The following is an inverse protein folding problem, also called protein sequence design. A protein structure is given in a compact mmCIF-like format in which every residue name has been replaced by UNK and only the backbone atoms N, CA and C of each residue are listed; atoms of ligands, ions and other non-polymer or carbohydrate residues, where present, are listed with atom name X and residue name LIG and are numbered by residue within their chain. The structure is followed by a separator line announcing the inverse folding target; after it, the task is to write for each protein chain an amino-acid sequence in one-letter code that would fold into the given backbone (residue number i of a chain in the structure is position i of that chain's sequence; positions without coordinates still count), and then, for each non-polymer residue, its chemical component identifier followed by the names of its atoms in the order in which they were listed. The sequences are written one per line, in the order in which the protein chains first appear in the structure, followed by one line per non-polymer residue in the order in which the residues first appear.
data_IF_316264345966
#
_entry.id   IF_316264345966
#
_cell.length_a   1.000
_cell.length_b   1.000
_cell.length_c   1.000
_cell.angle_alpha   90.00
_cell.angle_beta   90.00
_cell.angle_gamma   90.00
#
_symmetry.space_group_name_H-M   'P 1'
#
loop_
_entity.id
_entity.type
_entity.pdbx_description
1 polymer ?
#
# COMPACT_ATOMS: atom_id res chain seq x y z
N UNK A 1 -26.19 20.96 3.33
CA UNK A 1 -25.42 21.30 1.84
C UNK A 1 -24.38 20.36 1.65
N UNK A 2 -24.22 18.79 1.19
CA UNK A 2 -23.62 18.41 1.06
C UNK A 2 -22.17 18.12 0.07
N UNK A 3 -21.05 17.97 0.64
CA UNK A 3 -20.25 18.57 -0.70
C UNK A 3 -20.05 17.91 -1.91
N UNK A 4 -20.88 16.90 -2.05
CA UNK A 4 -20.94 16.50 -3.05
C UNK A 4 -21.97 17.19 -4.50
N UNK A 5 -23.04 17.77 -3.54
CA UNK A 5 -23.90 18.62 -4.43
C UNK A 5 -23.22 19.70 -4.99
N UNK A 6 -22.30 20.62 -3.52
CA UNK A 6 -21.46 21.42 -3.79
C UNK A 6 -20.96 21.42 -5.74
N UNK A 7 -19.95 20.45 -5.45
CA UNK A 7 -18.66 19.60 -6.64
C UNK A 7 -19.93 19.85 -7.57
N UNK A 8 -21.16 18.86 -7.80
CA UNK A 8 -21.57 18.89 -8.67
C UNK A 8 -22.37 20.29 -9.20
N UNK A 9 -22.49 20.70 -8.73
CA UNK A 9 -23.10 22.22 -8.83
C UNK A 9 -22.08 23.48 -9.41
N UNK A 10 -21.20 23.17 -8.87
CA UNK A 10 -19.72 23.98 -9.29
C UNK A 10 -18.71 23.54 -10.96
N UNK A 11 -19.29 22.03 -11.05
CA UNK A 11 -18.81 21.73 -12.39
C UNK A 11 -20.13 21.58 -13.42
N UNK A 12 -21.04 21.96 -13.07
CA UNK A 12 -22.40 22.94 -13.75
C UNK A 12 -22.27 23.89 -14.13
N UNK A 13 -21.78 24.64 -13.32
CA UNK A 13 -21.31 25.82 -13.54
C UNK A 13 -19.60 26.34 -14.59
N UNK A 14 -19.06 25.30 -14.55
CA UNK A 14 -17.46 25.56 -14.52
C UNK A 14 -17.62 24.88 -16.38
N UNK A 15 -18.37 24.90 -17.19
CA UNK A 15 -18.93 24.73 -18.83
C UNK A 15 -17.95 25.37 -19.41
N UNK A 16 -16.89 25.38 -19.69
CA UNK A 16 -15.81 26.13 -20.34
C UNK A 16 -14.52 24.95 -19.84
N UNK A 17 -14.19 24.09 -20.41
CA UNK A 17 -12.94 23.73 -21.07
C UNK A 17 -12.72 21.75 -20.78
N UNK A 18 -13.53 20.81 -20.36
CA UNK A 18 -13.18 19.83 -20.50
C UNK A 18 -14.43 18.93 -21.39
N UNK A 19 -13.76 18.04 -22.52
CA UNK A 19 -15.21 17.14 -23.26
C UNK A 19 -15.94 16.77 -22.46
N UNK A 20 -17.23 17.51 -23.14
CA UNK A 20 -18.43 17.01 -22.58
C UNK A 20 -18.81 15.54 -21.92
N UNK A 21 -18.05 15.16 -22.86
CA UNK A 21 -18.21 13.27 -22.56
C UNK A 21 -17.80 12.90 -21.69
N UNK A 22 -16.45 13.70 -21.09
CA UNK A 22 -15.41 12.79 -19.78
C UNK A 22 -16.68 13.62 -18.74
N UNK A 23 -17.28 14.76 -18.82
CA UNK A 23 -17.70 14.85 -17.64
C UNK A 23 -19.12 14.33 -17.40
N UNK A 24 -19.70 13.55 -18.56
CA UNK A 24 -20.74 12.64 -18.35
C UNK A 24 -20.72 11.67 -17.80
N UNK A 25 -19.49 10.58 -18.58
CA UNK A 25 -18.87 9.81 -17.58
C UNK A 25 -18.20 9.82 -16.12
N UNK A 26 -18.06 10.91 -15.40
CA UNK A 26 -17.22 11.16 -14.78
C UNK A 26 -18.10 11.02 -13.38
N UNK A 27 -19.56 11.70 -13.32
CA UNK A 27 -20.26 11.48 -12.32
C UNK A 27 -20.96 9.54 -11.97
N UNK A 28 -20.98 8.84 -12.73
CA UNK A 28 -21.56 7.43 -13.35
C UNK A 28 -20.08 6.47 -13.18
N UNK A 29 -19.01 7.24 -13.39
CA UNK A 29 -17.21 6.45 -12.64
C UNK A 29 -17.62 6.26 -10.86
N UNK A 30 -17.82 7.53 -10.76
CA UNK A 30 -17.56 7.90 -9.25
C UNK A 30 -18.56 7.42 -8.39
N UNK A 31 -19.33 6.70 -8.91
CA UNK A 31 -20.78 5.98 -8.36
C UNK A 31 -20.16 4.57 -8.61
N UNK A 32 -19.93 3.94 -9.85
CA UNK A 32 -19.37 2.58 -9.51
C UNK A 32 -18.47 2.52 -9.02
N UNK A 33 -17.05 3.39 -8.95
CA UNK A 33 -16.13 2.89 -7.61
C UNK A 33 -16.80 3.36 -6.36
N UNK A 34 -18.05 3.61 -5.74
CA UNK A 34 -18.43 3.32 -4.60
C UNK A 34 -19.07 2.39 -3.85
N UNK A 35 -19.77 1.42 -4.97
CA UNK A 35 -20.29 0.34 -4.46
C UNK A 35 -19.53 -0.92 -5.13
N UNK A 36 -19.08 -0.92 -6.13
CA UNK A 36 -18.44 -2.86 -6.76
C UNK A 36 -16.88 -3.16 -7.02
N UNK A 37 -15.88 -1.78 -6.40
CA UNK A 37 -14.79 -2.67 -6.99
C UNK A 37 -13.29 -2.44 -6.12
N UNK A 38 -13.67 -2.07 -4.82
CA UNK A 38 -13.24 -2.43 -3.70
C UNK A 38 -12.83 -3.59 -2.76
N UNK A 39 -14.20 -4.30 -3.01
CA UNK A 39 -13.52 -6.26 -2.77
C UNK A 39 -13.76 -7.02 -3.36
N UNK A 40 -13.61 -7.10 -4.70
CA UNK A 40 -13.88 -8.26 -5.47
C UNK A 40 -12.97 -8.07 -6.35
N UNK A 41 -11.44 -7.23 -5.86
CA UNK A 41 -9.95 -7.18 -6.78
C UNK A 41 -8.95 -7.70 -5.85
N UNK A 42 -8.20 -8.11 -6.10
CA UNK A 42 -7.07 -8.80 -5.34
C UNK A 42 -6.34 -7.52 -4.97
N UNK A 43 -6.31 -6.64 -4.95
CA UNK A 43 -5.98 -5.43 -4.93
C UNK A 43 -6.49 -4.39 -3.41
N UNK A 44 -7.63 -5.12 -3.10
CA UNK A 44 -9.16 -4.52 -2.64
C UNK A 44 -8.57 -4.51 -1.22
N UNK A 45 -8.19 -6.02 -0.75
CA UNK A 45 -7.28 -5.42 0.99
C UNK A 45 -6.11 -4.91 0.86
N UNK A 46 -5.46 -4.57 0.08
CA UNK A 46 -4.38 -3.78 -0.02
C UNK A 46 -4.66 -2.41 -0.13
N UNK A 47 -5.75 -1.83 -0.83
CA UNK A 47 -6.43 -0.50 -0.70
C UNK A 47 -7.09 -0.22 0.86
N UNK A 48 -7.86 -0.71 1.38
CA UNK A 48 -8.63 -1.31 2.81
C UNK A 48 -7.36 -1.18 3.54
N UNK A 49 -5.88 -1.21 3.77
CA UNK A 49 -5.00 -1.34 4.38
C UNK A 49 -4.60 0.30 4.65
N UNK A 50 -3.97 0.69 3.25
CA UNK A 50 -3.46 1.82 3.39
C UNK A 50 -4.59 3.12 3.82
N UNK A 51 -5.69 2.74 3.37
CA UNK A 51 -6.78 4.17 4.19
C UNK A 51 -7.08 3.72 5.60
N UNK A 52 -7.12 2.38 5.94
CA UNK A 52 -7.12 2.16 7.37
C UNK A 52 -5.88 2.99 8.43
N UNK A 53 -4.33 2.24 8.14
CA UNK A 53 -2.87 2.84 8.81
C UNK A 53 -3.12 4.35 8.20
N UNK A 54 -3.40 5.18 7.01
CA UNK A 54 -3.17 6.38 6.90
C UNK A 54 -3.72 7.37 6.94
N UNK A 55 -5.11 6.93 8.16
CA UNK A 55 -6.57 7.74 8.23
C UNK A 55 -6.90 8.54 7.27
N UNK A 56 -6.75 8.54 6.14
CA UNK A 56 -7.30 9.48 4.99
C UNK A 56 -8.77 9.71 5.01
N UNK A 57 -9.58 9.28 6.03
CA UNK A 57 -10.95 9.57 6.30
C UNK A 57 -11.73 10.04 6.85
N UNK A 58 -11.08 11.45 6.96
CA UNK A 58 -11.47 12.68 7.63
C UNK A 58 -12.77 13.40 6.38
N UNK A 59 -13.59 13.70 7.06
CA UNK A 59 -15.17 14.19 6.65
C UNK A 59 -14.87 14.95 5.61
N UNK A 60 -13.89 16.02 5.26
CA UNK A 60 -13.91 17.19 4.64
C UNK A 60 -13.35 17.07 3.23
N UNK A 61 -12.72 15.60 2.79
CA UNK A 61 -12.08 15.28 2.10
C UNK A 61 -12.55 14.34 0.81
N UNK A 62 -13.83 14.44 0.51
CA UNK A 62 -14.52 13.18 -0.54
C UNK A 62 -13.70 12.96 -2.11
N UNK A 63 -13.25 14.15 -2.10
CA UNK A 63 -12.96 14.26 -3.85
C UNK A 63 -11.54 13.40 -3.32
N UNK A 64 -10.25 14.13 -2.34
CA UNK A 64 -9.13 13.34 -2.34
C UNK A 64 -9.26 12.07 -2.05
N UNK A 65 -9.97 11.74 -1.31
CA UNK A 65 -9.86 9.91 -0.74
C UNK A 65 -10.86 9.50 -2.48
N UNK A 66 -11.61 10.35 -3.49
CA UNK A 66 -11.61 9.22 -4.47
C UNK A 66 -10.68 9.52 -5.61
N UNK A 67 -9.73 10.77 -5.88
CA UNK A 67 -8.41 10.46 -5.94
C UNK A 67 -8.00 9.76 -5.78
N UNK A 68 -7.61 9.43 -4.42
CA UNK A 68 -6.67 8.46 -4.33
C UNK A 68 -7.29 6.80 -4.41
N UNK A 69 -7.99 6.70 -4.31
CA UNK A 69 -8.79 5.47 -4.79
C UNK A 69 -8.96 5.11 -6.59
N UNK A 70 -8.78 6.39 -7.05
CA UNK A 70 -8.67 6.03 -8.94
C UNK A 70 -6.96 6.01 -8.77
N UNK A 71 -5.81 6.51 -8.21
CA UNK A 71 -4.31 6.30 -8.40
C UNK A 71 -4.22 5.06 -8.26
N UNK A 72 -4.93 4.72 -6.66
CA UNK A 72 -4.32 3.12 -6.57
C UNK A 72 -4.57 2.45 -7.50
N UNK A 73 -6.07 2.58 -8.04
CA UNK A 73 -6.45 1.56 -9.04
C UNK A 73 -6.11 1.63 -10.24
N UNK A 74 -5.34 2.83 -10.95
CA UNK A 74 -4.61 2.84 -12.07
C UNK A 74 -3.13 1.97 -12.08
N UNK A 75 -2.76 2.50 -11.09
CA UNK A 75 -1.34 2.10 -10.41
C UNK A 75 -1.61 0.81 -10.17
N UNK A 76 -2.50 -0.19 -9.50
CA UNK A 76 -2.61 -1.70 -9.69
C UNK A 76 -3.20 -2.35 -10.47
N UNK A 77 -3.91 -2.02 -11.33
CA UNK A 77 -4.93 -2.89 -12.18
C UNK A 77 -4.16 -2.31 -13.32
N UNK A 78 -2.86 -1.50 -13.84
CA UNK A 78 -2.59 -1.81 -14.90
C UNK A 78 -0.87 -1.66 -14.64
N UNK A 79 0.01 -0.91 -14.07
CA UNK A 79 1.70 -0.62 -13.91
C UNK A 79 2.17 -1.56 -12.67
N UNK A 80 1.92 -1.92 -11.95
CA UNK A 80 2.05 -2.50 -10.71
C UNK A 80 2.04 -3.95 -10.85
N UNK A 81 0.62 -4.07 -11.58
CA UNK A 81 0.41 -5.65 -11.79
C UNK A 81 1.56 -6.40 -13.15
N UNK A 82 1.88 -5.24 -14.11
CA UNK A 82 2.52 -5.20 -15.31
C UNK A 82 4.11 -5.51 -14.76
N UNK A 83 4.06 -4.96 -14.08
CA UNK A 83 6.19 -4.63 -13.12
C UNK A 83 5.87 -5.51 -12.23
N UNK A 84 4.77 -6.47 -11.38
CA UNK A 84 5.08 -7.52 -10.25
C UNK A 84 5.75 -8.56 -11.55
N UNK A 85 4.38 -8.99 -12.51
CA UNK A 85 5.10 -9.91 -13.66
C UNK A 85 5.64 -10.11 -13.99
N UNK A 86 6.22 -9.10 -14.34
CA UNK A 86 7.72 -8.68 -15.42
C UNK A 86 8.69 -8.87 -14.24
N UNK A 87 8.60 -8.65 -13.07
CA UNK A 87 9.83 -8.60 -11.84
C UNK A 87 9.62 -10.09 -11.20
N UNK A 88 8.78 -10.65 -10.88
CA UNK A 88 8.67 -12.30 -10.79
C UNK A 88 9.00 -12.70 -11.93
N UNK A 89 8.36 -12.79 -13.06
CA UNK A 89 9.13 -13.40 -14.62
C UNK A 89 10.85 -13.33 -14.46
N UNK A 90 10.97 -12.28 -14.14
CA UNK A 90 12.71 -12.38 -14.26
C UNK A 90 14.01 -12.80 -12.83
N UNK A 91 12.84 -13.28 -12.00
CA UNK A 91 13.36 -13.73 -10.85
C UNK A 91 13.04 -15.04 -10.39
N UNK A 92 12.02 -15.74 -11.48
CA UNK A 92 11.58 -17.02 -11.69
C UNK A 92 12.64 -17.79 -13.18
N UNK A 93 13.17 -17.24 -13.62
CA UNK A 93 14.56 -17.69 -14.08
C UNK A 93 15.16 -18.71 -13.95
N UNK A 94 15.16 -19.98 -14.67
CA UNK A 94 16.25 -20.74 -14.30
C UNK A 94 17.50 -20.81 -13.19
N UNK A 95 18.02 -19.71 -13.67
CA UNK A 95 19.82 -19.79 -12.86
C UNK A 95 19.15 -19.14 -11.65
N UNK A 96 17.78 -17.69 -11.60
CA UNK A 96 17.67 -17.32 -10.06
C UNK A 96 17.34 -18.49 -9.17
N UNK A 97 16.29 -19.42 -9.76
CA UNK A 97 15.84 -20.55 -8.74
C UNK A 97 17.30 -21.38 -8.25
N UNK A 98 17.74 -21.81 -9.22
CA UNK A 98 19.06 -22.55 -9.06
C UNK A 98 19.46 -22.16 -7.46
N UNK A 99 19.77 -20.43 -7.76
CA UNK A 99 20.50 -19.38 -6.67
C UNK A 99 19.91 -19.61 -5.81
N UNK A 100 18.50 -19.47 -5.60
CA UNK A 100 17.40 -19.52 -4.24
C UNK A 100 17.44 -21.22 -3.53
N UNK A 101 17.58 -21.88 -4.29
CA UNK A 101 17.41 -23.12 -4.12
C UNK A 101 19.09 -23.29 -3.35
N UNK A 102 19.50 -22.77 -3.62
CA UNK A 102 21.63 -22.52 -3.61
C UNK A 102 21.61 -22.42 -2.01
N UNK A 103 21.17 -21.60 -1.85
CA UNK A 103 20.79 -20.14 -0.50
C UNK A 103 20.13 -20.77 0.65
N UNK A 104 18.80 -21.22 0.08
CA UNK A 104 17.96 -22.06 0.74
C UNK A 104 18.82 -23.36 1.97
N UNK A 105 19.17 -24.32 0.45
CA UNK A 105 19.90 -25.13 0.89
C UNK A 105 21.24 -25.32 1.77
N UNK A 106 22.05 -24.28 1.97
CA UNK A 106 23.16 -23.84 2.25
C UNK A 106 22.67 -23.31 3.49
N UNK A 107 21.78 -22.08 3.57
CA UNK A 107 21.27 -22.02 5.07
C UNK A 107 20.66 -22.82 6.02
N UNK A 108 19.81 -23.47 5.20
CA UNK A 108 19.36 -25.01 6.07
C UNK A 108 20.26 -25.86 6.33
N UNK A 109 21.16 -26.05 5.43
CA UNK A 109 22.60 -27.55 5.34
C UNK A 109 23.65 -26.66 5.59
N UNK A 110 24.26 -26.37 6.26
CA UNK A 110 25.55 -25.26 5.88
C UNK A 110 26.30 -26.46 5.88
N UNK A 111 27.24 -27.09 5.06
CA UNK A 111 28.25 -27.98 4.73
C UNK A 111 27.58 -29.10 4.50
N UNK A 112 26.34 -29.55 4.45
CA UNK A 112 25.37 -30.72 4.31
C UNK A 112 24.60 -31.13 5.50
N UNK A 113 25.34 -30.56 6.85
CA UNK A 113 24.53 -30.89 8.33
C UNK A 113 23.58 -29.82 8.14
N UNK A 114 22.15 -30.23 8.72
CA UNK A 114 21.29 -29.39 9.38
C UNK A 114 21.45 -28.77 10.11
N UNK A 115 21.30 -27.36 10.22
CA UNK A 115 21.94 -25.96 11.23
C UNK A 115 21.40 -26.78 11.96
N UNK A 116 22.19 -26.73 13.42
CA UNK A 116 21.75 -26.55 15.01
C UNK A 116 21.21 -25.33 14.74
N UNK A 117 19.27 -25.66 15.39
CA UNK A 117 18.32 -24.49 16.07
C UNK A 117 19.83 -23.42 16.48
N UNK A 118 19.57 -21.77 16.13
CA UNK A 118 20.00 -21.45 16.03
C UNK A 118 19.51 -20.76 18.17
N UNK A 119 20.55 -20.04 18.47
CA UNK A 119 20.45 -19.39 20.05
C UNK A 119 18.80 -18.56 19.69
N UNK A 120 17.81 -19.07 20.43
CA UNK A 120 16.30 -18.27 20.55
C UNK A 120 17.35 -16.65 21.01
N UNK A 121 16.59 -15.71 20.36
CA UNK A 121 17.01 -14.05 20.61
C UNK A 121 16.15 -13.92 22.08
N UNK A 122 17.39 -13.30 22.90
CA UNK A 122 17.23 -13.00 24.32
C UNK A 122 15.78 -11.72 24.39
N UNK A 123 14.81 -12.06 25.26
CA UNK A 123 14.02 -10.94 25.59
C UNK A 123 14.47 -9.49 25.43
N UNK A 124 15.94 -8.85 25.80
CA UNK A 124 16.41 -8.10 25.08
C UNK A 124 16.73 -7.55 24.37
N UNK A 125 17.66 -8.61 23.07
CA UNK A 125 17.99 -8.69 21.88
C UNK A 125 16.62 -8.28 20.89
N UNK A 126 15.89 -9.10 21.35
CA UNK A 126 14.27 -8.66 20.46
C UNK A 126 13.62 -7.15 20.75
N UNK A 127 13.59 -6.93 22.29
CA UNK A 127 13.13 -5.50 22.56
C UNK A 127 14.12 -4.48 21.67
N UNK A 128 15.70 -4.48 21.75
CA UNK A 128 16.79 -3.72 21.03
C UNK A 128 16.07 -3.76 19.34
N UNK A 129 15.75 -4.70 18.83
CA UNK A 129 15.99 -4.99 17.53
C UNK A 129 14.22 -4.69 16.77
N UNK A 130 13.65 -4.55 17.61
CA UNK A 130 12.48 -4.16 17.66
C UNK A 130 12.58 -2.51 17.85
N UNK A 131 12.95 -1.81 18.60
CA UNK A 131 13.26 -0.51 18.63
C UNK A 131 14.06 -0.06 17.41
N UNK A 132 15.09 -0.53 17.06
CA UNK A 132 15.46 -0.20 15.44
C UNK A 132 14.85 -0.01 14.90
N UNK A 133 14.24 -1.71 14.68
CA UNK A 133 13.21 -1.38 13.16
C UNK A 133 12.58 -0.70 12.97
N UNK A 134 11.68 -0.06 14.26
CA UNK A 134 10.36 0.82 14.75
C UNK A 134 11.01 2.43 14.32
N UNK A 135 12.69 2.61 14.78
CA UNK A 135 13.09 3.94 14.26
C UNK A 135 13.90 4.18 12.78
N UNK A 136 14.07 2.67 12.33
CA UNK A 136 14.66 3.05 10.15
C UNK A 136 13.00 3.19 9.50
N UNK A 137 12.15 2.38 10.59
CA UNK A 137 10.67 2.30 10.26
C UNK A 137 9.84 3.96 9.57
N UNK A 138 10.24 4.60 10.69
CA UNK A 138 9.57 6.07 11.36
C UNK A 138 10.37 7.08 10.48
N UNK A 139 11.43 6.67 10.39
CA UNK A 139 12.46 7.48 9.31
C UNK A 139 11.62 7.69 7.76
N UNK A 140 12.15 6.73 7.76
CA UNK A 140 12.00 6.31 6.36
C UNK A 140 10.53 6.29 5.12
N UNK A 141 9.32 5.99 6.15
CA UNK A 141 8.43 6.04 5.82
C UNK A 141 7.53 7.47 5.48
N UNK A 142 7.86 8.10 5.88
CA UNK A 142 8.15 9.73 5.58
C UNK A 142 8.33 10.08 3.97
N UNK A 143 9.42 9.59 3.72
CA UNK A 143 10.17 9.63 2.46
C UNK A 143 9.59 9.17 1.64
N UNK A 144 9.33 7.80 1.76
CA UNK A 144 8.76 6.82 0.70
C UNK A 144 7.25 6.88 0.35
N UNK A 145 6.45 7.96 1.50
CA UNK A 145 5.05 7.54 1.05
C UNK A 145 4.63 9.32 0.80
N UNK A 146 5.42 10.38 1.46
CA UNK A 146 5.12 11.82 1.46
C UNK A 146 4.33 12.12 0.44
N UNK A 147 4.37 11.96 -0.98
CA UNK A 147 4.20 12.66 -1.92
C UNK A 147 2.32 12.20 -2.54
N UNK A 148 2.18 10.84 -1.82
CA UNK A 148 0.98 10.14 -1.93
C UNK A 148 0.07 10.60 -0.74
N UNK A 149 0.41 10.28 0.48
CA UNK A 149 -0.91 10.51 1.76
C UNK A 149 -0.25 11.92 2.74
N UNK A 150 0.88 12.86 2.29
CA UNK A 150 1.73 13.59 3.33
C UNK A 150 2.52 12.87 4.47
N UNK A 151 3.65 13.72 4.35
CA UNK A 151 4.81 13.64 5.60
C UNK A 151 3.73 13.00 7.13
N UNK A 152 3.13 13.63 7.73
CA UNK A 152 2.11 13.51 9.01
C UNK A 152 1.14 12.20 9.02
N UNK A 153 0.68 12.18 8.00
CA UNK A 153 0.19 10.92 7.66
C UNK A 153 0.93 9.52 7.86
N UNK A 154 1.60 9.56 6.87
CA UNK A 154 2.97 8.74 6.56
C UNK A 154 3.95 8.09 7.84
N UNK A 155 3.97 9.39 8.78
CA UNK A 155 4.51 8.73 10.20
C UNK A 155 3.44 8.19 11.03
N UNK A 156 2.11 8.87 10.72
CA UNK A 156 1.23 8.05 11.92
C UNK A 156 1.03 6.84 11.94
N UNK A 157 0.83 6.25 10.19
CA UNK A 157 1.13 5.69 9.92
C UNK A 157 1.50 4.37 9.78
N UNK A 158 2.81 4.51 10.04
CA UNK A 158 4.05 3.84 10.20
C UNK A 158 4.83 4.01 11.55
N UNK A 159 3.74 4.06 12.65
CA UNK A 159 3.74 4.25 14.02
C UNK A 159 2.83 2.98 14.11
N UNK A 160 1.43 3.53 13.65
CA UNK A 160 0.11 2.36 13.62
C UNK A 160 0.22 0.73 13.53
N UNK A 161 1.07 0.91 12.33
CA UNK A 161 1.55 -0.54 11.73
C UNK A 161 2.80 -1.06 12.77
N UNK A 162 3.32 -0.05 13.25
CA UNK A 162 4.33 -0.48 14.28
C UNK A 162 3.45 -1.45 15.85
N UNK A 163 3.12 -0.47 15.64
CA UNK A 163 1.68 -0.78 17.14
C UNK A 163 1.09 -1.87 17.11
N UNK A 164 0.27 -2.20 15.90
CA UNK A 164 -0.11 -3.34 15.61
C UNK A 164 0.30 -5.02 15.64
N UNK A 165 1.87 -4.97 15.31
CA UNK A 165 2.81 -5.68 16.05
C UNK A 165 3.03 -5.82 17.01
N UNK A 166 2.53 -4.99 17.88
CA UNK A 166 2.72 -4.87 19.52
C UNK A 166 2.15 -6.07 20.15
N UNK A 167 0.72 -6.15 19.57
CA UNK A 167 -0.44 -7.25 20.39
C UNK A 167 0.07 -8.44 20.51
N UNK A 168 0.36 -9.01 21.65
CA UNK A 168 0.26 -10.66 21.43
C UNK A 168 2.20 -10.45 21.85
N UNK A 169 2.61 -10.29 23.05
CA UNK A 169 3.76 -10.33 23.70
C UNK A 169 3.58 -11.24 25.39
#
# INVERSE_FOLDING_TARGET
MNDEELVAQAFKTTGKGLPEETLMKFPGILKTLEGETSSSSFSGPIYDLILAVFELNKKKNWLRRQAIVIILQQVFGGTIERKLRDTVRSYVDESHLLRFVTIFKDNMWPGGSLKSSGVPHSTEEKARTRDEANRKLSALMPDLAANMIGRSNARRGARRIFASYRIDG
#
